data_IF_547522986225
#
_entry.id   IF_547522986225
#
_cell.length_a   1.000
_cell.length_b   1.000
_cell.length_c   1.000
_cell.angle_alpha   90.00
_cell.angle_beta   90.00
_cell.angle_gamma   90.00
#
_symmetry.space_group_name_H-M   'P 1'
#
loop_
_entity.id
_entity.type
_entity.pdbx_description
1 polymer ?
#
# COMPACT_ATOMS: atom_id res chain seq x y z
N UNK A 1 -34.54 20.03 28.85
CA UNK A 1 -32.81 19.78 28.48
C UNK A 1 -32.92 19.40 26.96
N UNK A 2 -31.94 20.19 26.09
CA UNK A 2 -32.07 19.87 24.79
C UNK A 2 -31.08 18.25 24.48
N UNK A 3 -31.96 17.90 23.72
CA UNK A 3 -31.52 16.79 23.48
C UNK A 3 -30.29 16.54 22.29
N UNK A 4 -29.17 16.76 22.40
CA UNK A 4 -27.76 16.51 21.42
C UNK A 4 -28.11 15.85 20.30
N UNK A 5 -28.40 16.44 19.32
CA UNK A 5 -29.24 15.07 17.86
C UNK A 5 -27.09 15.01 17.56
N UNK A 6 -26.91 13.81 17.74
CA UNK A 6 -25.29 13.40 17.14
C UNK A 6 -25.37 14.00 15.64
N UNK A 7 -24.69 14.53 15.34
CA UNK A 7 -24.00 15.56 14.32
C UNK A 7 -23.83 14.16 13.02
N UNK A 8 -24.49 14.48 12.14
CA UNK A 8 -24.00 13.36 10.86
C UNK A 8 -22.76 12.74 10.62
N UNK A 9 -21.45 13.52 11.20
CA UNK A 9 -20.34 13.34 11.38
C UNK A 9 -20.19 11.98 12.10
N UNK A 10 -20.78 11.55 13.29
CA UNK A 10 -21.05 10.51 13.86
C UNK A 10 -21.69 9.37 13.76
N UNK A 11 -22.40 9.62 12.41
CA UNK A 11 -23.66 8.21 12.10
C UNK A 11 -22.61 7.87 11.00
N UNK A 12 -21.85 8.42 10.05
CA UNK A 12 -21.41 8.34 9.09
C UNK A 12 -20.19 7.14 9.20
N UNK A 13 -19.01 7.82 10.09
CA UNK A 13 -18.09 7.27 10.30
C UNK A 13 -18.03 6.05 11.87
N UNK A 14 -19.23 5.76 11.93
CA UNK A 14 -19.31 4.58 12.85
C UNK A 14 -20.20 3.79 12.13
N UNK A 15 -20.51 3.56 11.06
CA UNK A 15 -20.85 2.65 10.18
C UNK A 15 -19.95 1.85 9.88
N UNK A 16 -19.55 0.41 10.80
CA UNK A 16 -18.67 -1.08 9.99
C UNK A 16 -19.12 -0.51 8.68
N UNK A 17 -19.89 -0.25 7.57
CA UNK A 17 -20.01 -0.71 6.15
C UNK A 17 -18.95 0.51 5.97
N UNK A 18 -19.03 1.79 6.44
CA UNK A 18 -17.81 2.69 5.45
C UNK A 18 -16.82 2.34 5.74
N UNK A 19 -16.18 1.12 6.66
CA UNK A 19 -14.81 1.44 6.73
C UNK A 19 -14.58 0.09 5.46
N UNK A 20 -15.61 -1.00 5.11
CA UNK A 20 -15.55 -1.86 4.29
C UNK A 20 -15.24 -1.15 3.06
N UNK A 21 -16.59 0.14 2.97
CA UNK A 21 -16.17 0.58 1.62
C UNK A 21 -14.56 1.41 1.33
N UNK A 22 -14.51 1.95 2.37
CA UNK A 22 -13.16 2.84 2.68
C UNK A 22 -11.82 2.12 1.66
N UNK A 23 -11.73 0.81 2.61
CA UNK A 23 -11.03 -0.28 2.42
C UNK A 23 -10.85 -0.96 1.18
N UNK A 24 -12.74 -1.16 0.66
CA UNK A 24 -12.40 -1.57 -0.87
C UNK A 24 -11.80 -0.85 -1.41
N UNK A 25 -12.43 0.32 -1.30
CA UNK A 25 -11.95 1.52 -2.70
C UNK A 25 -10.25 2.01 -2.40
N UNK A 26 -9.61 1.86 -1.21
CA UNK A 26 -8.63 2.18 -1.22
C UNK A 26 -7.74 0.70 -1.97
N UNK A 27 -8.28 -0.24 -1.57
CA UNK A 27 -7.44 -1.51 -1.97
C UNK A 27 -7.32 -1.61 -3.81
N UNK A 28 -8.92 -0.90 -4.64
CA UNK A 28 -8.89 -0.39 -5.86
C UNK A 28 -7.56 0.57 -6.17
N UNK A 29 -7.82 1.74 -5.54
CA UNK A 29 -6.78 2.26 -5.66
C UNK A 29 -5.29 1.68 -5.66
N UNK A 30 -4.93 0.94 -5.04
CA UNK A 30 -3.29 0.49 -5.14
C UNK A 30 -3.51 -0.35 -5.98
N UNK A 31 -4.35 -1.26 -7.00
CA UNK A 31 -4.46 -1.94 -7.48
C UNK A 31 -3.91 -1.25 -8.74
N UNK A 32 -4.65 -0.47 -8.85
CA UNK A 32 -4.38 1.03 -10.19
C UNK A 32 -2.95 1.19 -9.93
N UNK A 33 -2.30 1.73 -9.15
CA UNK A 33 -1.08 2.18 -8.11
C UNK A 33 -0.32 0.72 -9.12
N UNK A 34 -0.26 -0.19 -8.56
CA UNK A 34 0.48 -1.13 -8.97
C UNK A 34 0.21 -1.75 -10.31
N UNK A 35 -0.85 -1.57 -10.87
CA UNK A 35 -0.73 -1.68 -12.41
C UNK A 35 0.00 -0.52 -13.70
N UNK A 36 -0.33 0.55 -13.35
CA UNK A 36 0.45 2.13 -13.53
C UNK A 36 1.77 1.92 -13.74
N UNK A 37 2.62 1.22 -12.51
CA UNK A 37 3.95 0.48 -12.24
C UNK A 37 4.52 -0.54 -13.50
N UNK A 38 3.39 -1.34 -13.30
CA UNK A 38 4.35 -2.62 -14.87
C UNK A 38 3.96 -1.91 -15.81
N UNK A 39 3.10 -0.63 -16.27
CA UNK A 39 3.04 -0.50 -17.84
C UNK A 39 4.09 0.73 -17.57
N UNK A 40 5.01 1.24 -17.05
CA UNK A 40 6.15 1.74 -16.78
C UNK A 40 7.32 1.44 -17.68
N UNK A 41 7.40 2.02 -18.59
CA UNK A 41 8.64 1.29 -20.28
C UNK A 41 9.66 1.12 -19.79
N UNK A 42 10.17 2.12 -18.47
CA UNK A 42 11.89 2.36 -17.93
C UNK A 42 12.02 1.42 -16.94
N UNK A 43 12.77 0.36 -17.02
CA UNK A 43 12.86 -1.03 -16.26
C UNK A 43 13.70 -0.11 -14.95
N UNK A 44 14.39 0.96 -15.12
CA UNK A 44 14.78 1.46 -13.60
C UNK A 44 13.89 2.23 -13.11
N UNK A 45 13.18 3.14 -13.92
CA UNK A 45 12.09 3.69 -13.75
C UNK A 45 10.74 3.12 -12.56
N UNK A 46 10.63 2.04 -13.19
CA UNK A 46 9.59 1.14 -13.03
C UNK A 46 10.05 0.36 -11.64
N UNK A 47 11.24 0.12 -11.41
CA UNK A 47 11.59 -0.45 -10.31
C UNK A 47 11.86 0.35 -9.10
N UNK A 48 12.20 1.78 -9.20
CA UNK A 48 12.26 2.71 -8.24
C UNK A 48 10.62 3.07 -8.05
N UNK A 49 9.61 2.89 -8.46
CA UNK A 49 7.92 3.34 -8.45
C UNK A 49 7.89 1.82 -7.58
N UNK A 50 7.91 0.69 -7.57
CA UNK A 50 7.68 0.13 -6.83
C UNK A 50 8.39 -0.49 -5.80
N UNK A 51 9.56 0.47 -5.16
CA UNK A 51 10.08 0.46 -3.89
C UNK A 51 9.28 1.53 -3.26
N UNK A 52 9.70 2.31 -4.00
CA UNK A 52 9.01 3.72 -3.23
C UNK A 52 7.44 3.57 -2.84
N UNK A 53 6.82 2.78 -3.71
CA UNK A 53 5.06 2.70 -3.55
C UNK A 53 5.27 1.63 -2.35
N UNK A 54 6.25 0.18 -2.07
CA UNK A 54 6.13 -0.57 -1.18
C UNK A 54 6.81 0.16 0.45
N UNK A 55 7.36 0.87 -0.11
CA UNK A 55 7.87 1.82 1.15
C UNK A 55 6.74 2.55 1.91
N UNK A 56 6.00 3.46 1.01
CA UNK A 56 4.95 4.15 1.35
C UNK A 56 3.61 3.60 1.39
N UNK A 57 3.55 2.28 1.56
CA UNK A 57 2.34 1.11 1.83
C UNK A 57 2.54 0.77 3.00
N UNK A 58 3.86 -0.16 3.74
CA UNK A 58 4.29 -0.02 4.77
C UNK A 58 4.66 0.82 5.50
N UNK A 59 5.24 1.93 5.34
CA UNK A 59 5.10 3.13 6.17
C UNK A 59 3.90 3.40 6.67
N UNK A 60 2.72 3.57 5.89
CA UNK A 60 1.35 4.98 6.13
C UNK A 60 -0.13 3.54 5.99
N UNK A 61 0.26 2.63 5.59
CA UNK A 61 -0.78 2.09 5.35
C UNK A 61 -1.37 0.54 7.03
N UNK A 62 -1.60 0.15 7.34
CA UNK A 62 -1.98 -0.90 8.37
C UNK A 62 -1.55 -2.21 7.61
N UNK A 63 -0.29 -2.78 8.14
CA UNK A 63 0.33 -4.10 6.98
C UNK A 63 -1.32 -5.43 7.86
N UNK A 64 -0.95 -5.62 6.85
CA UNK A 64 -2.36 -7.06 6.70
C UNK A 64 -2.17 -7.85 5.44
N UNK A 65 -3.00 -9.01 5.50
CA UNK A 65 -2.41 -10.04 4.52
C UNK A 65 -2.60 -9.03 3.15
N UNK A 66 -3.47 -7.90 2.91
CA UNK A 66 -3.75 -7.99 1.43
C UNK A 66 -2.79 -6.58 1.23
N UNK A 67 -2.15 -5.50 2.14
CA UNK A 67 -1.26 -4.69 1.59
C UNK A 67 -0.28 -5.44 1.55
N UNK A 68 0.37 -6.37 2.37
CA UNK A 68 1.62 -7.48 2.77
C UNK A 68 1.73 -8.09 0.86
N UNK A 69 0.48 -8.44 0.67
CA UNK A 69 0.42 -8.65 -1.08
C UNK A 69 0.66 -8.28 -1.70
N UNK A 70 0.41 -7.11 -1.69
CA UNK A 70 0.57 -6.17 -2.84
C UNK A 70 2.34 -5.65 -2.61
N UNK A 71 2.90 -5.72 -1.33
CA UNK A 71 4.10 -5.45 -1.16
C UNK A 71 5.09 -6.04 -1.86
N UNK A 72 4.40 -7.61 -1.23
CA UNK A 72 5.66 -8.62 -2.31
C UNK A 72 5.64 -8.46 -3.38
N UNK A 73 3.96 -8.16 -4.04
CA UNK A 73 4.22 -7.53 -5.86
C UNK A 73 5.43 -6.57 -6.43
N UNK A 74 4.95 -5.91 -5.56
CA UNK A 74 5.59 -4.55 -6.17
C UNK A 74 7.33 -4.97 -5.38
N UNK A 75 8.05 -5.78 -4.42
CA UNK A 75 9.16 -5.91 -4.40
C UNK A 75 9.67 -6.89 -5.50
N UNK A 76 8.92 -7.64 -6.33
CA UNK A 76 9.19 -8.60 -6.86
C UNK A 76 9.70 -7.68 -8.36
N UNK A 77 8.77 -6.71 -8.77
CA UNK A 77 9.00 -5.33 -9.71
C UNK A 77 10.37 -5.20 -9.47
N UNK A 78 10.56 -4.36 -7.89
CA UNK A 78 11.96 -3.57 -7.85
C UNK A 78 12.73 -4.65 -7.91
N UNK A 79 13.19 -5.63 -7.73
CA UNK A 79 13.87 -6.71 -7.88
C UNK A 79 14.11 -7.40 -9.21
N UNK A 80 13.10 -7.31 -9.75
CA UNK A 80 13.30 -8.00 -11.60
C UNK A 80 14.01 -6.71 -12.08
N UNK A 81 13.86 -5.14 -11.51
CA UNK A 81 13.95 -4.20 -12.64
C UNK A 81 15.14 -3.19 -12.14
N UNK A 82 15.53 -3.49 -11.09
CA UNK A 82 16.81 -2.92 -10.53
C UNK A 82 18.06 -3.61 -10.14
N UNK A 83 19.35 -3.11 -9.90
CA UNK A 83 20.74 -3.58 -9.93
C UNK A 83 20.59 -4.52 -8.71
N UNK A 84 20.83 -5.87 -8.33
CA UNK A 84 21.37 -6.23 -6.69
C UNK A 84 22.25 -5.03 -5.44
N UNK A 85 22.83 -4.37 -6.28
CA UNK A 85 23.46 -3.30 -5.77
C UNK A 85 23.12 -1.91 -5.22
N UNK A 86 21.58 -2.34 -5.72
CA UNK A 86 20.65 -0.88 -5.60
C UNK A 86 20.59 -0.81 -3.68
N UNK A 87 20.92 0.26 -3.51
CA UNK A 87 20.84 0.84 -1.71
C UNK A 87 20.18 0.54 -1.13
N UNK A 88 19.23 0.60 -1.40
CA UNK A 88 17.75 0.64 -0.98
C UNK A 88 16.57 -0.73 -1.06
N UNK A 89 17.14 -1.66 -2.00
CA UNK A 89 15.88 -3.02 -1.83
C UNK A 89 16.73 -3.76 -0.85
N UNK A 90 17.94 -3.84 -0.42
CA UNK A 90 18.28 -5.08 0.46
C UNK A 90 17.09 -4.14 1.98
N UNK A 91 17.52 -3.28 2.58
CA UNK A 91 16.47 -2.19 3.29
C UNK A 91 15.30 -2.80 3.43
N UNK A 92 14.78 -2.57 2.15
CA UNK A 92 13.60 -2.70 2.02
C UNK A 92 12.49 -4.17 2.57
N UNK A 93 13.64 -4.98 1.87
CA UNK A 93 13.46 -6.57 2.10
C UNK A 93 12.98 -6.95 3.62
N UNK A 94 14.47 -6.50 4.41
CA UNK A 94 14.16 -6.31 5.90
C UNK A 94 13.18 -6.12 6.42
N UNK A 95 12.67 -4.79 6.07
CA UNK A 95 11.43 -4.11 6.82
C UNK A 95 10.56 -5.10 6.93
N UNK A 96 10.16 -5.11 5.02
CA UNK A 96 9.08 -6.51 5.26
C UNK A 96 9.13 -7.94 6.12
N UNK A 97 10.09 -8.27 5.77
CA UNK A 97 10.06 -9.40 6.96
C UNK A 97 9.68 -9.15 8.61
N UNK A 98 9.95 -8.17 9.04
CA UNK A 98 9.32 -7.38 10.05
C UNK A 98 7.62 -7.66 10.34
N UNK A 99 6.99 -7.64 9.25
CA UNK A 99 5.75 -8.26 8.99
C UNK A 99 5.05 -9.18 8.78
N UNK A 100 5.83 -10.40 8.52
CA UNK A 100 5.67 -11.75 7.70
C UNK A 100 6.19 -12.91 9.24
N UNK A 101 5.79 -12.56 10.38
CA UNK A 101 6.05 -12.91 11.11
C UNK A 101 4.22 -13.46 12.09
#
# INVERSE_FOLDING_TARGET
GTVEVPGNNLVFFDDPLYHEELASFCHYVLQNVLHAIREEDSPVARGNLALDACNCIATFLKMNDNTLAICKELMEIAQSSLSRQHKYLGSTVEFLAMFSK
#
